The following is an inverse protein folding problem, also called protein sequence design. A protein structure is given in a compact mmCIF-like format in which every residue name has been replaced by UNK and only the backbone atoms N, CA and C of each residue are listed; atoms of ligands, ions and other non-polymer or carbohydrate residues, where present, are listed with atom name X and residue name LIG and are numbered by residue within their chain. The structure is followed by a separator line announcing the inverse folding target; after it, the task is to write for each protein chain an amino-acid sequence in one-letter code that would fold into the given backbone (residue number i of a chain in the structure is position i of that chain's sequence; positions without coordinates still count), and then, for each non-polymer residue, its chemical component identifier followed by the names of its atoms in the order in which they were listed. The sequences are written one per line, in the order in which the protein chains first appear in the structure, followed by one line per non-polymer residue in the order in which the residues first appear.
data_IF_049624001702
#
_entry.id   IF_049624001702
#
_cell.length_a   1.000
_cell.length_b   1.000
_cell.length_c   1.000
_cell.angle_alpha   90.00
_cell.angle_beta   90.00
_cell.angle_gamma   90.00
#
_symmetry.space_group_name_H-M   'P 1'
#
loop_
_entity.id
_entity.type
_entity.pdbx_description
1 polymer ?
#
# COMPACT_ATOMS: atom_id res chain seq x y z
N UNK A 1 -39.32 -8.51 16.48
CA UNK A 1 -38.31 -9.49 16.72
C UNK A 1 -36.87 -8.74 15.49
N UNK A 2 -36.55 -7.85 15.88
CA UNK A 2 -35.28 -7.42 14.83
C UNK A 2 -34.41 -8.17 14.87
N UNK A 3 -34.15 -8.73 13.75
CA UNK A 3 -33.13 -9.71 13.40
C UNK A 3 -31.77 -8.81 13.09
N UNK A 4 -31.15 -9.60 14.52
CA UNK A 4 -29.75 -8.98 14.29
C UNK A 4 -28.76 -9.22 13.05
N UNK A 5 -28.86 -8.25 12.62
CA UNK A 5 -27.96 -8.58 11.08
C UNK A 5 -26.87 -8.99 11.65
N UNK A 6 -26.28 -10.47 11.00
CA UNK A 6 -25.06 -11.15 11.11
C UNK A 6 -24.48 -10.26 9.89
N UNK A 7 -23.67 -9.53 10.98
CA UNK A 7 -22.81 -8.74 10.56
C UNK A 7 -21.53 -9.63 11.04
N UNK A 8 -21.18 -10.60 11.31
CA UNK A 8 -20.32 -11.96 11.16
C UNK A 8 -19.48 -11.59 9.89
N UNK A 9 -18.46 -10.62 10.32
CA UNK A 9 -17.46 -10.72 9.14
C UNK A 9 -16.70 -12.36 8.99
N UNK A 10 -16.27 -12.57 8.27
CA UNK A 10 -15.89 -13.84 7.80
C UNK A 10 -14.37 -13.96 8.05
N UNK A 11 -13.85 -13.67 9.16
CA UNK A 11 -12.33 -14.06 9.53
C UNK A 11 -11.59 -14.65 8.70
N UNK A 12 -11.84 -15.61 8.34
CA UNK A 12 -10.54 -16.40 7.52
C UNK A 12 -10.44 -15.96 6.14
N UNK A 13 -11.65 -15.44 5.61
CA UNK A 13 -11.70 -14.27 4.40
C UNK A 13 -11.13 -13.00 4.54
N UNK A 14 -11.01 -12.47 5.50
CA UNK A 14 -10.97 -10.84 5.82
C UNK A 14 -8.82 -11.36 5.77
N UNK A 15 -8.54 -12.13 6.36
CA UNK A 15 -7.61 -12.59 7.00
C UNK A 15 -6.60 -12.79 5.64
N UNK A 16 -7.20 -13.90 4.68
CA UNK A 16 -6.62 -14.06 3.59
C UNK A 16 -6.68 -13.06 2.94
N UNK A 17 -7.77 -12.14 3.02
CA UNK A 17 -7.77 -11.18 2.00
C UNK A 17 -6.66 -10.03 2.22
N UNK A 18 -6.46 -9.69 3.23
CA UNK A 18 -5.19 -9.05 4.02
C UNK A 18 -3.74 -9.56 3.85
N UNK A 19 -3.51 -11.03 3.64
CA UNK A 19 -2.31 -11.55 3.74
C UNK A 19 -2.27 -11.30 1.75
N UNK A 20 -3.11 -11.41 1.09
CA UNK A 20 -2.90 -11.09 -0.48
C UNK A 20 -2.25 -9.64 -0.70
N UNK A 21 -3.29 -8.55 -0.26
CA UNK A 21 -3.31 -7.20 0.26
C UNK A 21 -1.88 -6.88 0.69
N UNK A 22 -1.03 -7.64 1.20
CA UNK A 22 0.02 -7.58 1.93
C UNK A 22 1.19 -7.94 0.91
N UNK A 23 0.93 -9.41 0.13
CA UNK A 23 1.83 -9.38 -0.48
C UNK A 23 1.76 -8.81 -2.04
N UNK A 24 0.50 -8.17 -2.20
CA UNK A 24 0.24 -6.99 -3.35
C UNK A 24 1.50 -6.00 -3.05
N UNK A 25 1.38 -5.55 -1.85
CA UNK A 25 2.18 -4.45 -1.35
C UNK A 25 3.50 -4.72 -1.22
N UNK A 26 3.78 -5.47 -1.13
CA UNK A 26 5.18 -5.63 -1.03
C UNK A 26 5.71 -6.08 -2.19
N UNK A 27 5.24 -6.81 -2.86
CA UNK A 27 5.67 -6.96 -4.12
C UNK A 27 5.67 -5.50 -5.02
N UNK A 28 4.48 -4.51 -5.03
CA UNK A 28 4.58 -3.07 -5.19
C UNK A 28 5.72 -2.21 -5.11
N UNK A 29 6.27 -2.30 -4.13
CA UNK A 29 7.45 -2.26 -3.44
C UNK A 29 8.68 -2.37 -3.71
N UNK A 30 8.62 -3.71 -3.76
CA UNK A 30 9.89 -4.68 -4.62
C UNK A 30 10.26 -4.17 -5.54
N UNK A 31 8.72 -3.67 -6.71
CA UNK A 31 9.22 -3.46 -8.08
C UNK A 31 9.26 -1.41 -8.02
N UNK A 32 8.87 -0.90 -7.08
CA UNK A 32 9.05 0.27 -7.26
C UNK A 32 10.53 0.60 -6.88
N UNK A 33 11.31 0.26 -5.80
CA UNK A 33 12.33 0.66 -5.35
C UNK A 33 13.50 0.18 -6.73
N UNK A 34 13.24 -1.12 -7.25
CA UNK A 34 14.10 -1.38 -8.75
C UNK A 34 13.72 -0.21 -9.88
N UNK A 35 12.46 0.22 -10.14
CA UNK A 35 12.32 1.38 -11.12
C UNK A 35 12.52 2.40 -10.59
N UNK A 36 12.87 2.71 -9.88
CA UNK A 36 13.03 4.39 -9.14
C UNK A 36 14.33 4.60 -9.04
N UNK A 37 15.30 3.65 -8.58
CA UNK A 37 16.66 3.54 -8.59
C UNK A 37 17.27 3.46 -10.70
N UNK A 38 16.55 3.11 -11.02
CA UNK A 38 16.49 3.02 -12.69
C UNK A 38 16.29 4.26 -13.40
N UNK A 39 15.25 4.83 -13.15
CA UNK A 39 14.76 6.19 -13.29
C UNK A 39 15.74 6.97 -13.07
N UNK A 40 16.44 7.20 -11.82
CA UNK A 40 17.01 8.13 -11.20
C UNK A 40 19.10 7.83 -11.63
N UNK A 41 19.35 6.56 -12.16
CA UNK A 41 20.32 6.31 -12.69
C UNK A 41 20.34 6.75 -14.18
N UNK A 42 19.18 7.06 -15.23
CA UNK A 42 18.63 7.21 -16.39
C UNK A 42 19.06 9.00 -16.39
N UNK A 43 18.53 9.53 -15.26
CA UNK A 43 18.06 10.92 -15.44
C UNK A 43 19.15 11.41 -15.32
N UNK A 44 20.33 10.83 -14.23
CA UNK A 44 21.48 11.39 -13.96
C UNK A 44 22.26 11.50 -15.26
N UNK A 45 22.29 10.66 -16.13
CA UNK A 45 23.02 10.57 -17.70
C UNK A 45 22.91 12.05 -18.68
N UNK A 46 21.89 12.53 -18.12
CA UNK A 46 21.17 13.27 -19.01
C UNK A 46 20.59 13.04 -21.00
N UNK A 47 19.76 11.51 -20.55
CA UNK A 47 19.67 10.90 -21.90
C UNK A 47 19.60 11.83 -23.24
N UNK A 48 19.37 13.00 -23.39
CA UNK A 48 18.96 13.73 -24.74
C UNK A 48 20.78 14.50 -24.70
N UNK A 49 21.54 14.23 -24.27
CA UNK A 49 22.45 15.13 -24.43
C UNK A 49 22.59 16.65 -23.92
N UNK A 50 23.53 17.64 -24.54
CA UNK A 50 23.67 18.83 -24.24
C UNK A 50 23.46 19.35 -25.43
N UNK A 51 22.60 19.14 -25.93
CA UNK A 51 22.34 20.18 -27.53
C UNK A 51 21.15 21.06 -27.22
N UNK A 52 20.21 21.97 -28.11
CA UNK A 52 19.72 22.86 -27.93
C UNK A 52 18.26 21.73 -27.83
N UNK A 53 17.58 20.76 -28.24
CA UNK A 53 16.49 20.13 -27.99
C UNK A 53 16.83 19.34 -26.26
N UNK A 54 18.39 18.35 -26.00
CA UNK A 54 18.26 17.87 -24.99
C UNK A 54 18.41 18.81 -23.99
N UNK A 55 18.84 20.20 -24.07
CA UNK A 55 18.76 21.03 -23.14
C UNK A 55 17.71 22.04 -22.42
N UNK A 56 16.49 21.91 -24.14
CA UNK A 56 14.92 21.87 -23.17
C UNK A 56 14.56 20.84 -22.68
N UNK A 57 14.52 19.73 -22.90
CA UNK A 57 14.25 18.70 -22.12
C UNK A 57 14.67 18.33 -20.84
N UNK A 58 15.70 18.53 -20.67
CA UNK A 58 16.67 18.69 -19.56
C UNK A 58 15.99 19.61 -18.57
N UNK A 59 15.60 20.93 -18.70
CA UNK A 59 15.26 21.94 -18.36
C UNK A 59 13.67 21.59 -18.17
N UNK A 60 12.60 21.10 -18.53
CA UNK A 60 11.44 21.07 -18.42
C UNK A 60 10.53 19.51 -17.98
N UNK A 61 12.29 18.57 -17.91
CA UNK A 61 11.85 17.29 -17.41
C UNK A 61 12.85 17.09 -16.21
N UNK A 62 13.95 17.15 -15.63
CA UNK A 62 14.97 17.19 -15.07
C UNK A 62 15.40 18.25 -14.39
N UNK A 63 14.88 19.47 -14.56
CA UNK A 63 15.67 20.87 -14.22
C UNK A 63 14.92 21.46 -12.79
N UNK A 64 14.91 20.77 -11.70
CA UNK A 64 14.24 21.15 -10.70
C UNK A 64 13.25 20.00 -10.05
N UNK A 65 13.25 20.66 -8.54
CA UNK A 65 12.49 19.86 -7.61
C UNK A 65 10.79 19.88 -8.07
N UNK A 66 10.37 20.81 -8.99
CA UNK A 66 9.16 20.74 -9.08
C UNK A 66 8.89 19.92 -10.53
N UNK A 67 10.24 19.60 -11.28
CA UNK A 67 9.93 18.85 -12.90
C UNK A 67 9.18 17.14 -12.82
N UNK A 68 8.51 16.74 -13.85
CA UNK A 68 8.50 16.08 -13.66
C UNK A 68 8.74 14.65 -13.25
N UNK A 69 10.21 14.24 -13.76
CA UNK A 69 11.05 13.38 -12.77
C UNK A 69 11.27 13.39 -11.36
N UNK A 70 11.04 13.99 -10.69
CA UNK A 70 11.27 14.05 -9.52
C UNK A 70 9.87 14.35 -8.72
N UNK A 71 8.62 14.67 -9.80
CA UNK A 71 7.47 15.10 -9.08
C UNK A 71 6.80 12.77 -8.79
N UNK A 72 7.52 12.54 -10.29
CA UNK A 72 7.05 11.00 -10.02
C UNK A 72 7.75 10.28 -8.84
N UNK A 73 9.07 10.53 -8.68
CA UNK A 73 9.83 9.67 -7.48
C UNK A 73 9.34 10.04 -6.21
N UNK A 74 8.98 11.56 -6.48
CA UNK A 74 8.53 11.61 -4.85
C UNK A 74 7.06 11.20 -4.79
N UNK A 75 5.83 11.08 -5.34
CA UNK A 75 4.50 10.55 -5.49
C UNK A 75 4.86 9.30 -5.26
N UNK A 76 5.61 8.69 -6.22
CA UNK A 76 5.57 6.94 -5.71
C UNK A 76 6.22 6.50 -4.40
N UNK A 77 7.10 7.05 -4.08
CA UNK A 77 7.90 7.57 -2.96
C UNK A 77 6.73 7.63 -1.82
N UNK A 78 5.96 8.66 -1.55
CA UNK A 78 4.78 8.57 -0.55
C UNK A 78 3.74 7.95 -0.81
N UNK A 79 3.03 7.02 -2.01
CA UNK A 79 2.28 5.94 -2.09
C UNK A 79 2.59 4.92 -2.13
N UNK A 80 3.52 4.50 -2.02
CA UNK A 80 4.09 2.91 -2.36
C UNK A 80 4.04 2.13 -0.58
N UNK A 81 4.60 3.14 0.18
CA UNK A 81 4.89 2.87 1.46
C UNK A 81 3.58 2.97 2.23
N UNK A 82 2.23 3.51 1.87
CA UNK A 82 1.12 3.35 2.15
C UNK A 82 0.36 1.81 1.66
N UNK A 83 0.60 1.89 0.54
CA UNK A 83 -0.13 0.48 -0.05
C UNK A 83 0.93 -0.90 0.18
N UNK A 84 2.15 -1.06 0.88
CA UNK A 84 3.24 -1.58 1.41
C UNK A 84 2.43 -1.97 2.49
N UNK A 85 2.07 -1.21 3.26
CA UNK A 85 1.63 -1.21 5.01
C UNK A 85 0.20 -1.91 5.09
N UNK A 86 -0.46 -1.23 4.18
CA UNK A 86 -2.51 -1.53 4.09
C UNK A 86 -2.13 -2.96 4.70
N UNK A 87 -1.61 -4.08 3.95
CA UNK A 87 -2.36 -5.76 4.46
C UNK A 87 -1.94 -5.79 5.66
N UNK A 88 -0.93 -5.85 6.03
CA UNK A 88 0.13 -5.94 7.59
C UNK A 88 -1.03 -5.20 8.83
N UNK A 89 -1.53 -3.35 8.21
CA UNK A 89 -2.50 -2.81 9.10
C UNK A 89 -4.00 -3.37 8.97
N UNK A 90 -4.49 -3.85 8.05
CA UNK A 90 -6.26 -4.49 7.70
C UNK A 90 -6.01 -6.35 8.73
N UNK A 91 -4.69 -6.80 8.28
CA UNK A 91 -4.65 -7.74 9.10
C UNK A 91 -4.91 -7.82 10.47
N UNK A 92 -3.89 -7.16 10.90
CA UNK A 92 -3.80 -6.71 12.68
C UNK A 92 -5.63 -6.10 13.20
N UNK A 93 -6.28 -4.84 12.14
CA UNK A 93 -7.70 -4.89 12.54
C UNK A 93 -8.67 -6.13 12.77
N UNK A 94 -8.47 -6.69 11.37
CA UNK A 94 -9.02 -8.07 11.53
C UNK A 94 -9.07 -9.21 12.96
N UNK A 95 -7.83 -9.27 13.35
CA UNK A 95 -7.47 -9.99 14.57
C UNK A 95 -7.71 -9.60 15.44
N UNK A 96 -7.51 -8.27 15.82
CA UNK A 96 -8.06 -7.40 17.40
C UNK A 96 -9.75 -7.22 17.09
N UNK A 97 -10.37 -7.43 15.84
CA UNK A 97 -11.87 -7.59 16.27
C UNK A 97 -12.00 -8.55 16.60
N UNK A 98 -11.74 -9.85 15.43
CA UNK A 98 -11.86 -11.47 16.77
C UNK A 98 -11.81 -11.92 18.04
N UNK A 99 -10.29 -11.10 18.26
CA UNK A 99 -10.18 -11.50 19.68
C UNK A 99 -10.74 -10.34 20.57
N UNK A 100 -11.52 -9.31 20.33
CA UNK A 100 -12.52 -8.62 21.40
C UNK A 100 -13.86 -9.58 21.27
N UNK A 101 -14.26 -10.03 19.81
CA UNK A 101 -15.63 -10.52 19.80
C UNK A 101 -15.85 -12.08 21.13
N UNK A 102 -14.56 -12.81 20.69
CA UNK A 102 -14.05 -13.98 21.61
C UNK A 102 -14.23 -13.87 22.91
N UNK A 103 -13.66 -12.27 23.37
CA UNK A 103 -13.63 -11.93 24.89
C UNK A 103 -14.69 -11.72 25.12
N UNK A 104 -16.14 -11.07 24.61
CA UNK A 104 -17.28 -11.05 24.62
C UNK A 104 -17.85 -12.06 25.07
N UNK A 105 -18.00 -13.08 23.63
CA UNK A 105 -18.42 -13.90 23.89
C UNK A 105 -18.30 -15.18 25.07
N UNK A 106 -17.28 -15.05 25.77
CA UNK A 106 -16.69 -15.74 26.80
C UNK A 106 -17.16 -15.16 28.02
N UNK A 107 -16.62 -14.01 28.30
CA UNK A 107 -17.03 -13.04 29.17
C UNK A 107 -18.89 -12.77 29.61
N UNK A 108 -19.73 -13.04 28.38
CA UNK A 108 -21.00 -12.57 28.49
C UNK A 108 -22.00 -13.77 27.72
N UNK A 109 -21.27 -14.86 27.75
CA UNK A 109 -22.36 -16.24 27.59
C UNK A 109 -23.11 -16.64 26.49
N UNK A 110 -22.24 -16.66 25.43
CA UNK A 110 -23.00 -17.58 24.48
C UNK A 110 -23.79 -18.78 25.13
N UNK A 111 -24.80 -18.78 26.01
CA UNK A 111 -25.26 -19.89 26.74
C UNK A 111 -26.07 -20.65 25.81
N UNK A 112 -25.48 -22.09 25.60
CA UNK A 112 -26.64 -22.90 25.05
C UNK A 112 -27.72 -22.84 25.93
N UNK A 113 -29.22 -22.97 25.40
CA UNK A 113 -30.04 -23.11 25.74
C UNK A 113 -30.22 -24.72 24.96
N UNK A 114 -30.45 -25.26 26.14
CA UNK A 114 -31.09 -26.65 26.15
C UNK A 114 -32.70 -26.32 25.67
#
# INVERSE_FOLDING_TARGET
MTELRETFVNPDGAIEGTNTLGAAGARLAGGWRSISARIETLNAGKPWGDDEPGNEFNKNYLGGDDQPAKQVLKMGGSVVPVVEKMGPTAKGAVEGTVDTDDMVKTLFGGGSKK
#
